data_IF_153181779153
#
_entry.id   IF_153181779153
#
_cell.length_a   1.000
_cell.length_b   1.000
_cell.length_c   1.000
_cell.angle_alpha   90.00
_cell.angle_beta   90.00
_cell.angle_gamma   90.00
#
_symmetry.space_group_name_H-M   'P 1'
#
loop_
_entity.id
_entity.type
_entity.pdbx_description
1 polymer ?
#
# COMPACT_ATOMS: atom_id res chain seq x y z
N UNK A 1 -6.84 6.55 -0.57
CA UNK A 1 -6.63 7.17 0.21
C UNK A 1 -5.67 7.00 1.12
N UNK A 2 -4.82 8.07 2.05
CA UNK A 2 -3.95 7.49 2.93
C UNK A 2 -2.47 7.21 2.34
N UNK A 3 -2.14 8.28 0.86
CA UNK A 3 -0.94 7.73 0.52
C UNK A 3 0.24 7.71 1.10
N UNK A 4 1.57 6.92 1.43
CA UNK A 4 2.76 6.73 2.04
C UNK A 4 3.59 6.23 0.87
N UNK A 5 4.59 6.80 0.71
CA UNK A 5 6.18 6.30 0.27
C UNK A 5 6.83 5.40 0.98
N UNK A 6 7.47 4.17 0.44
CA UNK A 6 8.70 4.10 1.49
C UNK A 6 9.86 4.75 1.57
N UNK A 7 10.43 4.91 2.33
CA UNK A 7 11.58 5.59 2.76
C UNK A 7 12.58 5.69 1.16
N UNK A 8 13.00 5.02 0.70
CA UNK A 8 13.13 4.82 -1.00
C UNK A 8 12.47 5.41 -2.18
N UNK A 9 10.82 6.06 -2.15
CA UNK A 9 10.19 6.36 -2.83
C UNK A 9 9.96 4.80 -4.21
N UNK A 10 10.52 3.50 -3.69
CA UNK A 10 10.31 2.76 -4.84
C UNK A 10 8.98 2.68 -4.48
N UNK A 11 8.25 1.90 -3.49
CA UNK A 11 6.73 2.06 -3.11
C UNK A 11 5.99 3.19 -2.89
N UNK A 12 4.97 2.74 -3.25
CA UNK A 12 3.32 3.53 -2.57
C UNK A 12 2.82 2.75 -2.37
N UNK A 13 2.46 2.79 -0.78
CA UNK A 13 1.39 2.26 -0.14
C UNK A 13 -0.16 3.17 -0.24
N UNK A 14 -1.32 2.45 -0.16
CA UNK A 14 -2.50 3.48 -0.03
C UNK A 14 -3.79 2.35 0.42
N UNK A 15 -4.46 3.03 0.66
CA UNK A 15 -5.97 2.64 0.76
C UNK A 15 -7.36 3.10 -0.52
N UNK A 16 -7.94 1.80 -0.61
CA UNK A 16 -8.93 1.81 -1.77
C UNK A 16 -10.10 1.46 -1.38
N UNK A 17 -11.43 1.80 -1.65
CA UNK A 17 -12.59 1.31 -1.09
C UNK A 17 -13.21 1.36 -2.70
N UNK A 18 -14.60 0.58 -2.32
CA UNK A 18 -15.30 0.67 -3.40
C UNK A 18 -16.47 1.87 -3.56
N UNK A 19 -16.36 2.44 -2.23
CA UNK A 19 -17.50 3.32 -2.63
C UNK A 19 -17.55 3.74 -0.49
N UNK A 20 -16.87 3.42 0.10
CA UNK A 20 -16.83 3.88 1.39
C UNK A 20 -15.86 4.97 1.44
N UNK A 21 -16.28 6.46 1.89
CA UNK A 21 -15.27 7.53 2.46
C UNK A 21 -14.81 7.79 3.57
N UNK A 22 -15.56 7.00 4.62
CA UNK A 22 -15.32 7.69 6.14
C UNK A 22 -14.55 6.84 6.56
N UNK A 23 -13.23 7.73 7.35
CA UNK A 23 -11.90 7.36 7.43
C UNK A 23 -11.94 5.65 8.65
N UNK A 24 -12.90 5.51 9.70
CA UNK A 24 -13.10 4.98 10.91
C UNK A 24 -13.53 3.65 10.78
N UNK A 25 -14.87 3.55 9.56
CA UNK A 25 -15.86 2.86 9.33
C UNK A 25 -15.49 2.02 7.63
N UNK A 26 -15.31 2.79 6.90
CA UNK A 26 -15.21 2.43 5.65
C UNK A 26 -14.39 1.48 4.87
N UNK A 27 -14.55 0.39 4.10
CA UNK A 27 -14.49 -0.51 4.04
C UNK A 27 -13.02 -0.45 2.88
N UNK A 28 -12.03 -0.38 3.65
CA UNK A 28 -10.37 -0.22 2.70
C UNK A 28 -9.71 -1.30 2.33
N UNK A 29 -9.32 -1.44 1.37
CA UNK A 29 -7.98 -2.31 1.15
C UNK A 29 -6.87 -1.75 0.93
N UNK A 30 -5.61 -2.22 1.13
CA UNK A 30 -4.55 -1.89 1.02
C UNK A 30 -3.59 -2.46 0.45
N UNK A 31 -3.46 -1.00 -0.52
CA UNK A 31 -2.47 -1.44 -2.38
C UNK A 31 -1.16 -1.08 -1.77
N UNK A 32 0.16 -1.73 -2.77
CA UNK A 32 1.42 -1.04 -3.15
C UNK A 32 1.66 -1.51 -4.70
N UNK A 33 1.98 -0.20 -5.04
CA UNK A 33 2.54 0.36 -5.86
C UNK A 33 3.92 0.52 -6.21
N UNK A 34 4.32 0.36 -7.42
CA UNK A 34 5.59 1.48 -7.77
C UNK A 34 5.27 2.53 -8.57
N UNK A 35 5.50 3.74 -8.24
CA UNK A 35 5.49 5.00 -8.79
C UNK A 35 5.59 5.00 -10.41
N UNK A 36 5.06 5.18 -10.97
CA UNK A 36 5.15 5.42 -12.62
C UNK A 36 5.02 4.06 -13.44
N UNK A 37 4.74 3.06 -12.84
CA UNK A 37 4.24 1.72 -13.42
C UNK A 37 2.37 2.26 -14.41
N UNK A 38 1.98 1.28 -14.74
CA UNK A 38 0.23 1.31 -14.97
C UNK A 38 -0.25 1.05 -13.35
N UNK A 39 -1.15 1.82 -13.63
CA UNK A 39 -2.21 1.36 -12.23
C UNK A 39 -2.24 -0.07 -12.13
N UNK A 40 -2.88 -0.64 -13.28
CA UNK A 40 -3.26 -1.85 -13.13
C UNK A 40 -2.15 -2.82 -12.23
N UNK A 41 -0.64 -2.37 -12.03
CA UNK A 41 0.25 -3.09 -11.35
C UNK A 41 0.33 -3.35 -10.54
N UNK A 42 -0.91 -2.18 -9.45
CA UNK A 42 -0.68 -2.51 -7.70
C UNK A 42 -1.44 -3.38 -7.45
N UNK A 43 -0.65 -4.31 -6.09
CA UNK A 43 -1.02 -5.37 -5.84
C UNK A 43 -1.71 -4.66 -4.27
N UNK A 44 -3.05 -5.62 -4.10
CA UNK A 44 -3.94 -5.75 -3.48
C UNK A 44 -2.95 -6.56 -1.72
N UNK A 45 -3.22 -5.92 -0.94
CA UNK A 45 -2.27 -7.04 0.35
C UNK A 45 -3.51 -7.32 1.46
N UNK A 46 -4.70 -6.66 1.64
CA UNK A 46 -5.21 -7.00 2.58
C UNK A 46 -6.72 -7.14 2.01
N UNK A 47 -7.27 -8.18 2.87
CA UNK A 47 -9.22 -9.04 1.86
C UNK A 47 -9.71 -8.83 2.72
N UNK A 48 -9.70 -8.28 4.07
CA UNK A 48 -11.18 -8.61 5.11
C UNK A 48 -11.21 -7.24 4.93
N UNK A 49 -13.20 -7.41 4.96
CA UNK A 49 -14.32 -6.33 4.95
C UNK A 49 -13.81 -4.66 6.38
N UNK A 50 -13.14 -5.07 6.74
CA UNK A 50 -12.89 -4.30 7.72
C UNK A 50 -11.87 -3.04 7.39
N UNK A 51 -12.20 -2.36 8.24
CA UNK A 51 -11.64 -1.15 8.22
C UNK A 51 -9.83 -0.99 8.15
N UNK A 52 -9.31 -0.86 7.15
CA UNK A 52 -8.17 -1.11 6.97
C UNK A 52 -7.27 0.62 6.70
N UNK A 53 -6.87 1.21 7.32
CA UNK A 53 -6.63 2.73 7.41
C UNK A 53 -5.49 3.14 8.41
N UNK A 54 -4.82 4.11 7.62
CA UNK A 54 -3.37 4.23 7.81
C UNK A 54 -2.07 3.46 7.67
N UNK A 55 -2.21 3.02 6.05
CA UNK A 55 -0.62 2.34 5.75
C UNK A 55 0.80 3.23 5.87
N UNK A 56 1.77 1.94 6.31
CA UNK A 56 2.78 2.62 6.42
C UNK A 56 3.79 1.22 5.28
N UNK A 57 5.14 1.68 4.97
CA UNK A 57 5.48 0.62 4.58
C UNK A 57 7.35 1.15 4.94
N UNK A 58 7.40 -0.42 5.09
CA UNK A 58 9.05 -0.33 5.47
C UNK A 58 9.54 -1.27 4.23
N UNK A 59 11.18 -1.07 3.53
CA UNK A 59 11.72 -1.83 2.76
C UNK A 59 12.87 -2.33 3.47
N UNK A 60 13.14 -3.60 3.75
CA UNK A 60 14.74 -4.02 3.88
C UNK A 60 15.43 -4.00 2.81
N UNK A 61 16.55 -3.62 2.46
CA UNK A 61 17.63 -3.93 1.69
C UNK A 61 18.22 -5.40 2.28
N UNK A 62 17.88 -6.00 1.16
CA UNK A 62 18.65 -7.38 1.37
C UNK A 62 19.56 -7.72 0.65
N UNK A 63 20.70 -7.49 0.83
CA UNK A 63 22.14 -7.66 0.14
C UNK A 63 22.70 -9.44 0.26
N UNK A 64 22.86 -9.90 -0.94
CA UNK A 64 23.50 -11.56 -1.00
C UNK A 64 24.74 -11.48 -0.38
N UNK A 65 25.37 -12.19 0.76
CA UNK A 65 26.26 -12.59 0.96
C UNK A 65 27.33 -12.55 -0.06
N UNK A 66 28.70 -11.86 -0.27
CA UNK A 66 29.63 -12.16 -0.90
C UNK A 66 30.50 -13.49 -0.55
N UNK A 67 30.23 -14.36 -1.44
CA UNK A 67 31.00 -15.26 -1.36
C UNK A 67 32.01 -15.39 -1.08
#
# INVERSE_FOLDING_TARGET
YFPRLSRDGRLLVFGASAGGHEHDTADYEIFAWEPGTPSEAAVRLTYHTGNDCWPDVWLEEFRLPVR
#
